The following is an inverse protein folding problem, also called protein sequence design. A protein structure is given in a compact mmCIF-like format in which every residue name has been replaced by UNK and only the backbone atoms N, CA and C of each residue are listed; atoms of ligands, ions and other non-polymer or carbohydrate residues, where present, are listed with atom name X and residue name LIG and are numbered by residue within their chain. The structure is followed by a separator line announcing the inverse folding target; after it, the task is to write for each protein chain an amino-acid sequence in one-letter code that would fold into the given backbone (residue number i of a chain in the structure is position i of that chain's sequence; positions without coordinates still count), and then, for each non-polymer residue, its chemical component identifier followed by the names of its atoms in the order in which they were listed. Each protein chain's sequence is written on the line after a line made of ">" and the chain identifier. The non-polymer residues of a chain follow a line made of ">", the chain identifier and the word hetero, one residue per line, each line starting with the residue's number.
data_IF_406647449269
#
_entry.id   IF_406647449269
#
_cell.length_a   1.000
_cell.length_b   1.000
_cell.length_c   1.000
_cell.angle_alpha   90.00
_cell.angle_beta   90.00
_cell.angle_gamma   90.00
#
_symmetry.space_group_name_H-M   'P 1'
#
loop_
_entity.id
_entity.type
_entity.pdbx_description
1 polymer ?
#
# COMPACT_ATOMS: atom_id res chain seq x y z
N UNK A 1 18.52 -1.35 -25.18
CA UNK A 1 17.10 -2.03 -25.70
C UNK A 1 16.50 -2.29 -24.26
N UNK A 2 15.73 -1.40 -23.87
CA UNK A 2 15.03 -0.49 -22.51
C UNK A 2 13.75 -2.28 -22.24
N UNK A 3 13.55 -2.74 -23.39
CA UNK A 3 12.11 -3.47 -23.34
C UNK A 3 11.05 -3.09 -23.48
N UNK A 4 11.02 -1.51 -23.07
CA UNK A 4 9.86 -0.81 -23.48
C UNK A 4 9.82 0.45 -24.44
N UNK A 5 8.97 0.35 -25.86
CA UNK A 5 8.82 1.21 -26.80
C UNK A 5 8.93 2.44 -26.23
N UNK A 6 9.58 4.12 -27.83
CA UNK A 6 9.75 5.43 -27.46
C UNK A 6 8.26 5.86 -26.40
N UNK A 7 7.20 5.31 -26.71
CA UNK A 7 6.16 5.71 -26.17
C UNK A 7 5.91 5.49 -25.12
N UNK A 8 6.03 4.36 -24.50
CA UNK A 8 5.91 4.08 -23.56
C UNK A 8 7.45 4.71 -22.51
N UNK A 9 8.18 4.73 -22.87
CA UNK A 9 9.15 5.50 -22.16
C UNK A 9 8.97 7.02 -22.25
N UNK A 10 8.15 7.67 -22.79
CA UNK A 10 7.75 8.99 -22.40
C UNK A 10 6.76 8.74 -21.93
N UNK A 11 5.54 8.63 -21.81
CA UNK A 11 4.49 8.24 -20.68
C UNK A 11 4.91 7.86 -19.29
N UNK A 12 6.05 6.89 -19.17
CA UNK A 12 6.70 6.70 -17.88
C UNK A 12 6.95 7.87 -17.37
N UNK A 13 8.15 8.96 -18.15
CA UNK A 13 9.04 10.07 -17.64
C UNK A 13 7.69 10.85 -17.36
N UNK A 14 7.09 10.83 -18.17
CA UNK A 14 5.55 12.11 -17.64
C UNK A 14 5.23 12.00 -16.46
N UNK A 15 4.73 10.59 -16.16
CA UNK A 15 4.40 10.52 -15.08
C UNK A 15 5.14 10.32 -13.65
N UNK A 16 6.53 9.76 -14.30
CA UNK A 16 7.48 10.47 -13.13
C UNK A 16 7.64 11.90 -12.84
N UNK A 17 8.16 12.39 -13.86
CA UNK A 17 8.00 14.03 -13.92
C UNK A 17 7.45 14.93 -12.82
N UNK A 18 6.11 14.33 -13.47
CA UNK A 18 4.47 15.09 -12.47
C UNK A 18 4.45 14.24 -10.98
N UNK A 19 4.76 13.13 -11.02
CA UNK A 19 4.49 12.19 -9.75
C UNK A 19 5.79 12.36 -8.42
N UNK A 20 6.89 12.24 -9.27
CA UNK A 20 8.02 12.05 -8.15
C UNK A 20 9.02 12.54 -8.35
N UNK A 21 9.00 13.51 -6.88
CA UNK A 21 9.70 14.34 -6.33
C UNK A 21 11.17 14.29 -6.64
N UNK A 22 11.85 15.42 -7.07
CA UNK A 22 13.17 15.20 -7.46
C UNK A 22 13.84 14.08 -8.92
N UNK A 23 13.02 13.26 -9.03
CA UNK A 23 12.96 12.49 -10.61
C UNK A 23 14.95 13.39 -11.59
N UNK A 24 14.21 14.16 -11.82
CA UNK A 24 15.47 15.27 -12.73
C UNK A 24 16.71 15.20 -12.08
N UNK A 25 16.97 14.63 -10.30
CA UNK A 25 18.16 14.86 -9.71
C UNK A 25 18.76 13.65 -9.65
N UNK A 26 17.93 12.50 -9.79
CA UNK A 26 18.40 11.25 -9.74
C UNK A 26 19.39 10.97 -10.81
N UNK A 27 20.25 10.11 -10.68
CA UNK A 27 21.24 9.51 -11.99
C UNK A 27 20.52 8.63 -12.91
N UNK A 28 21.28 8.72 -14.20
CA UNK A 28 20.50 8.22 -15.59
C UNK A 28 20.08 6.65 -15.10
N UNK A 29 20.88 6.26 -14.22
CA UNK A 29 20.63 4.62 -14.18
C UNK A 29 19.26 4.77 -13.26
N UNK A 30 19.20 5.71 -12.09
CA UNK A 30 18.04 5.42 -11.06
C UNK A 30 16.36 5.86 -12.05
N UNK A 31 16.92 6.66 -12.83
CA UNK A 31 15.85 7.58 -14.39
C UNK A 31 15.55 6.20 -14.52
N UNK A 32 16.27 5.14 -15.67
CA UNK A 32 16.02 4.12 -16.36
C UNK A 32 15.20 3.54 -15.60
N UNK A 33 15.53 3.13 -14.26
CA UNK A 33 14.78 1.67 -13.24
C UNK A 33 13.37 2.26 -12.99
N UNK A 34 13.19 3.15 -12.90
CA UNK A 34 12.09 4.06 -12.40
C UNK A 34 11.06 3.71 -13.30
N UNK A 35 11.61 4.42 -14.51
CA UNK A 35 10.62 4.39 -15.91
C UNK A 35 10.87 2.53 -16.46
N UNK A 36 11.44 1.85 -16.45
CA UNK A 36 10.91 0.37 -16.44
C UNK A 36 9.78 0.13 -15.92
N UNK A 37 10.14 0.55 -14.48
CA UNK A 37 8.80 0.11 -13.40
C UNK A 37 7.93 0.79 -13.48
N UNK A 38 7.78 2.02 -13.94
CA UNK A 38 6.55 2.69 -14.23
C UNK A 38 5.71 1.91 -15.67
N UNK A 39 6.37 1.79 -16.68
CA UNK A 39 6.26 0.93 -17.83
C UNK A 39 5.67 -0.60 -17.53
N UNK A 40 6.40 -0.90 -16.38
CA UNK A 40 5.99 -2.60 -15.98
C UNK A 40 4.56 -2.44 -15.76
N UNK A 41 4.53 -1.79 -14.66
CA UNK A 41 3.11 -1.66 -13.65
C UNK A 41 1.80 -1.32 -14.80
N UNK A 42 2.36 -0.89 -15.97
CA UNK A 42 1.03 -0.08 -16.31
C UNK A 42 0.77 -1.33 -17.42
N UNK A 43 1.37 -2.56 -17.93
CA UNK A 43 1.27 -3.64 -18.10
C UNK A 43 0.20 -4.64 -18.01
N UNK A 44 0.48 -4.09 -16.00
CA UNK A 44 -0.56 -5.16 -14.98
C UNK A 44 -2.34 -4.16 -14.66
N UNK A 45 -2.22 -2.88 -15.33
CA UNK A 45 -3.51 -2.33 -15.65
C UNK A 45 -3.22 -1.22 -14.58
N UNK A 46 -2.19 -0.84 -13.87
CA UNK A 46 -1.63 0.32 -12.94
C UNK A 46 -1.17 1.57 -13.85
N UNK A 47 -2.43 2.60 -13.58
CA UNK A 47 -1.73 3.91 -13.91
C UNK A 47 -0.66 4.39 -14.11
N UNK A 48 0.31 5.07 -15.29
CA UNK A 48 1.34 5.62 -14.77
C UNK A 48 1.41 6.31 -13.30
N UNK A 49 0.52 7.60 -13.16
CA UNK A 49 0.35 8.26 -12.50
C UNK A 49 0.52 7.33 -10.85
N UNK A 50 -0.72 6.69 -10.74
CA UNK A 50 -0.33 5.96 -9.63
C UNK A 50 0.72 5.15 -9.23
N UNK A 51 1.42 4.23 -10.09
CA UNK A 51 2.53 3.54 -10.26
C UNK A 51 3.88 4.70 -9.83
N UNK A 52 3.88 6.13 -10.18
CA UNK A 52 4.63 7.21 -10.13
C UNK A 52 4.70 7.43 -8.17
N UNK A 53 3.32 7.72 -7.64
CA UNK A 53 2.72 7.96 -6.59
C UNK A 53 3.23 7.52 -5.37
N UNK A 54 3.11 5.46 -5.87
CA UNK A 54 3.45 4.39 -4.73
C UNK A 54 4.71 4.50 -4.86
N UNK A 55 5.80 4.60 -5.73
CA UNK A 55 6.91 4.66 -5.70
C UNK A 55 7.63 6.26 -4.95
N UNK A 56 7.14 7.31 -5.03
CA UNK A 56 7.13 8.73 -4.25
C UNK A 56 6.96 8.25 -2.87
N UNK A 57 6.05 7.32 -2.26
CA UNK A 57 5.74 7.11 -1.23
C UNK A 57 7.12 5.75 -0.37
N UNK A 58 7.25 5.01 -1.02
CA UNK A 58 8.10 4.19 -0.64
C UNK A 58 9.36 4.31 -0.63
N UNK A 59 10.08 5.56 -1.41
CA UNK A 59 11.04 6.70 -1.46
C UNK A 59 11.34 7.45 -0.30
N UNK A 60 10.27 8.14 -0.20
CA UNK A 60 10.33 9.40 0.37
C UNK A 60 9.51 9.12 1.89
N UNK A 61 8.94 8.32 2.23
CA UNK A 61 7.94 7.99 3.16
C UNK A 61 8.65 6.77 4.08
N UNK A 62 8.52 5.74 2.96
CA UNK A 62 9.04 4.53 3.83
C UNK A 62 10.82 4.56 3.62
N UNK A 63 11.49 5.53 3.46
CA UNK A 63 12.87 5.37 3.61
C UNK A 63 13.34 4.15 2.35
N UNK A 64 12.82 3.71 1.63
CA UNK A 64 13.33 2.70 0.46
C UNK A 64 14.53 3.36 -0.54
N UNK A 65 15.09 3.31 -0.86
CA UNK A 65 16.15 3.58 -2.39
C UNK A 65 15.19 2.83 -3.26
N UNK A 66 15.28 3.84 -4.76
CA UNK A 66 14.72 3.97 -6.07
C UNK A 66 14.43 2.36 -6.26
N UNK A 67 15.60 1.42 -6.25
CA UNK A 67 15.51 -0.11 -6.55
C UNK A 67 14.58 -0.76 -5.75
N UNK A 68 14.74 -0.76 -4.82
CA UNK A 68 14.02 -1.43 -3.27
C UNK A 68 12.41 -1.07 -3.62
N UNK A 69 12.06 0.45 -4.04
CA UNK A 69 10.85 1.08 -4.01
C UNK A 69 10.09 0.27 -5.37
N UNK A 70 11.02 -0.25 -6.35
CA UNK A 70 10.53 -0.70 -7.72
C UNK A 70 10.29 -2.43 -7.43
N UNK A 71 11.14 -2.78 -6.46
CA UNK A 71 10.85 -4.31 -5.94
C UNK A 71 9.76 -4.10 -5.09
N UNK A 72 9.31 -3.30 -4.73
CA UNK A 72 8.61 -3.26 -3.36
C UNK A 72 6.43 -2.91 -4.34
N UNK A 73 6.74 -2.21 -5.21
CA UNK A 73 5.65 -1.90 -5.89
C UNK A 73 5.62 -3.26 -6.63
N UNK A 74 6.66 -4.02 -7.79
CA UNK A 74 6.13 -5.05 -8.37
C UNK A 74 5.78 -5.92 -7.03
N UNK A 75 6.29 -6.70 -6.37
CA UNK A 75 5.64 -7.48 -5.30
C UNK A 75 4.34 -7.11 -4.91
N UNK A 76 4.02 -5.63 -4.23
CA UNK A 76 2.72 -5.22 -3.93
C UNK A 76 1.46 -5.67 -5.26
N UNK A 77 1.84 -5.85 -6.72
CA UNK A 77 1.13 -5.85 -7.61
C UNK A 77 0.99 -7.56 -7.58
N UNK A 78 1.93 -8.03 -7.67
CA UNK A 78 2.07 -9.71 -7.76
C UNK A 78 1.46 -10.17 -6.41
N UNK A 79 1.55 -9.59 -5.09
CA UNK A 79 0.55 -9.71 -4.25
C UNK A 79 -0.73 -9.43 -4.36
N UNK A 80 -1.36 -8.63 -4.94
CA UNK A 80 -2.50 -8.81 -5.04
C UNK A 80 -3.31 -9.71 -5.99
N UNK A 81 -2.72 -10.18 -7.10
CA UNK A 81 -2.61 -11.18 -8.28
C UNK A 81 -3.15 -12.21 -7.12
N UNK A 82 -2.56 -13.05 -6.39
CA UNK A 82 -1.83 -14.13 -5.49
C UNK A 82 -3.21 -14.34 -4.87
N UNK A 83 -3.78 -12.96 -4.05
CA UNK A 83 -4.74 -13.01 -3.27
C UNK A 83 -6.69 -12.75 -4.11
N UNK A 84 -6.27 -12.62 -5.36
CA UNK A 84 -7.31 -12.35 -6.44
C UNK A 84 -7.88 -11.18 -5.88
N UNK A 85 -6.74 -10.23 -5.96
CA UNK A 85 -7.19 -8.33 -6.23
C UNK A 85 -6.56 -8.15 -7.18
N UNK A 86 -7.34 -7.20 -8.11
CA UNK A 86 -6.41 -6.48 -9.15
C UNK A 86 -5.36 -5.88 -8.83
N UNK A 87 -3.94 -5.87 -9.76
CA UNK A 87 -3.32 -5.02 -9.08
C UNK A 87 -2.97 -3.53 -9.18
N UNK A 88 -3.97 -3.12 -9.66
CA UNK A 88 -4.45 -1.66 -10.16
C UNK A 88 -5.50 -1.62 -8.30
N UNK A 89 -6.30 -2.13 -8.02
CA UNK A 89 -6.98 -2.08 -6.69
C UNK A 89 -6.09 -2.30 -5.29
N UNK A 90 -5.06 -3.41 -5.78
CA UNK A 90 -4.18 -3.32 -4.33
C UNK A 90 -2.93 -2.08 -4.63
N UNK A 91 -2.81 -1.38 -5.22
CA UNK A 91 -1.82 -0.25 -5.52
C UNK A 91 -2.72 1.08 -4.94
N UNK A 92 -3.84 1.18 -5.38
CA UNK A 92 -4.49 2.62 -4.93
C UNK A 92 -4.92 2.53 -3.77
N UNK A 93 -5.52 1.17 -2.98
CA UNK A 93 -5.21 0.61 -1.15
C UNK A 93 -4.54 1.00 -0.51
N UNK A 94 -3.63 0.81 -1.64
CA UNK A 94 -1.87 0.88 -0.80
C UNK A 94 -1.63 2.65 -0.49
N UNK A 95 -1.81 2.99 -1.52
CA UNK A 95 -1.47 4.70 -1.67
C UNK A 95 -2.81 5.43 -0.90
N UNK A 96 -3.69 4.94 -0.62
CA UNK A 96 -4.89 5.41 0.70
C UNK A 96 -4.44 4.72 1.72
N UNK A 97 -4.00 3.78 2.32
CA UNK A 97 -3.23 3.05 3.38
C UNK A 97 -2.40 4.33 3.99
N UNK A 98 -1.38 4.59 3.28
CA UNK A 98 -0.23 4.71 3.31
C UNK A 98 0.46 5.68 4.79
N UNK A 99 -0.51 6.79 5.10
CA UNK A 99 -0.63 7.31 6.30
C UNK A 99 -0.18 6.45 7.64
N UNK A 100 -1.50 5.18 7.41
CA UNK A 100 -1.43 4.39 9.00
C UNK A 100 -0.34 3.47 8.54
N UNK A 101 0.58 3.02 7.37
CA UNK A 101 1.22 2.14 7.15
C UNK A 101 2.70 2.43 7.22
N UNK A 102 2.81 3.91 7.73
CA UNK A 102 4.71 4.79 7.75
C UNK A 102 5.10 4.19 9.12
N UNK A 103 4.34 3.85 9.93
CA UNK A 103 5.06 3.67 11.00
C UNK A 103 5.48 1.97 10.70
N UNK A 104 5.71 1.57 9.71
CA UNK A 104 6.10 0.15 9.29
C UNK A 104 7.55 0.27 8.49
N UNK A 105 7.47 1.16 7.72
CA UNK A 105 8.81 1.75 6.75
C UNK A 105 8.89 0.60 5.71
N UNK A 106 9.61 0.02 6.01
CA UNK A 106 9.94 -1.05 4.46
C UNK A 106 8.84 -2.54 4.51
N UNK A 107 8.60 -2.38 5.84
CA UNK A 107 7.61 -3.67 6.10
C UNK A 107 6.07 -3.09 5.73
N UNK A 108 5.88 -2.10 5.20
CA UNK A 108 4.33 -1.70 5.16
C UNK A 108 4.05 -3.11 4.18
N UNK A 109 4.22 -3.31 2.89
CA UNK A 109 4.02 -4.21 1.76
C UNK A 109 3.48 -5.51 2.29
N UNK A 110 4.06 -5.76 3.27
CA UNK A 110 3.92 -7.41 4.09
C UNK A 110 2.76 -7.12 4.89
N UNK A 111 2.60 -5.92 5.51
CA UNK A 111 1.00 -5.53 6.73
C UNK A 111 0.05 -5.09 5.84
N UNK A 112 0.37 -4.49 4.41
CA UNK A 112 -0.79 -4.06 3.77
C UNK A 112 -1.05 -5.26 2.81
N UNK A 113 -0.49 -6.32 2.62
CA UNK A 113 -0.62 -7.65 1.73
C UNK A 113 -1.42 -8.39 2.88
N UNK A 114 -0.90 -8.49 4.40
CA UNK A 114 -1.98 -9.72 5.37
C UNK A 114 -3.25 -9.04 5.25
N UNK A 115 -3.47 -7.77 5.40
CA UNK A 115 -4.64 -6.99 5.59
C UNK A 115 -5.66 -7.08 4.59
N UNK A 116 -5.04 -6.91 3.63
CA UNK A 116 -5.76 -6.73 2.07
C UNK A 116 -6.36 -8.25 1.89
N UNK A 117 -5.46 -9.43 2.52
CA UNK A 117 -5.88 -10.98 1.98
C UNK A 117 -6.82 -11.05 3.40
N UNK A 118 -7.25 -10.46 4.80
CA UNK A 118 -8.42 -10.38 5.75
C UNK A 118 -9.44 -9.81 5.08
N UNK A 119 -9.47 -8.52 4.59
CA UNK A 119 -10.23 -7.70 3.80
C UNK A 119 -10.84 -8.61 2.85
N UNK A 120 -10.29 -9.15 2.17
CA UNK A 120 -10.55 -9.77 0.67
C UNK A 120 -11.88 -11.48 1.81
N UNK A 121 -11.36 -11.72 2.73
CA UNK A 121 -11.59 -13.06 3.22
C UNK A 121 -12.74 -12.49 3.68
N UNK A 122 -13.02 -11.28 4.40
CA UNK A 122 -14.35 -10.92 5.22
C UNK A 122 -15.23 -9.97 4.12
N UNK A 123 -14.58 -10.39 2.86
CA UNK A 123 -15.77 -9.44 2.08
C UNK A 123 -15.53 -7.88 1.73
N UNK A 124 -14.58 -6.92 2.46
CA UNK A 124 -14.95 -6.04 2.82
C UNK A 124 -13.19 -5.45 2.08
N UNK A 125 -13.30 -4.04 1.98
CA UNK A 125 -11.86 -3.40 1.33
C UNK A 125 -11.00 -3.04 2.50
N UNK A 126 -9.58 -3.18 2.13
CA UNK A 126 -8.70 -2.92 3.06
C UNK A 126 -8.23 -1.74 4.45
N UNK A 127 -8.86 -0.83 3.32
CA UNK A 127 -9.32 0.64 4.01
C UNK A 127 -10.39 0.87 5.08
N UNK A 128 -11.09 -0.05 4.82
CA UNK A 128 -12.39 -0.11 6.06
C UNK A 128 -11.88 -0.90 7.72
N UNK A 129 -10.81 -2.05 7.21
CA UNK A 129 -10.34 -2.49 8.26
C UNK A 129 -9.44 -1.30 9.12
N UNK A 130 -8.46 -0.55 7.82
CA UNK A 130 -7.49 0.57 8.53
C UNK A 130 -8.66 1.77 9.32
N UNK A 131 -9.73 2.11 8.45
CA UNK A 131 -10.59 3.33 9.03
C UNK A 131 -11.11 2.50 10.42
N UNK A 132 -11.29 1.63 10.67
CA UNK A 132 -11.99 0.69 11.98
C UNK A 132 -10.80 1.18 12.88
N UNK A 133 -10.03 0.70 12.55
CA UNK A 133 -8.91 0.30 13.44
C UNK A 133 -8.38 2.39 14.27
N UNK A 134 -8.60 3.00 12.80
CA UNK A 134 -7.98 4.67 13.34
C UNK A 134 -8.78 5.23 14.71
N UNK A 135 -10.35 4.61 14.13
CA UNK A 135 -11.00 5.07 15.48
C UNK A 135 -11.44 4.69 17.25
N UNK A 136 -10.00 4.05 17.44
CA UNK A 136 -10.01 3.73 18.73
C UNK A 136 -9.59 4.47 20.15
N UNK A 137 -9.04 5.99 19.56
CA UNK A 137 -9.13 6.94 20.17
C UNK A 137 -9.96 7.47 21.40
N UNK A 138 -11.21 7.13 21.75
CA UNK A 138 -12.08 7.30 22.28
C UNK A 138 -12.34 5.83 22.95
N UNK A 139 -13.04 5.87 24.01
CA UNK A 139 -13.57 4.62 24.77
C UNK A 139 -15.19 4.34 23.52
N UNK A 140 -15.72 5.54 23.21
CA UNK A 140 -16.51 5.06 22.45
C UNK A 140 -16.44 4.96 21.41
N UNK A 141 -15.70 5.45 20.74
CA UNK A 141 -15.11 4.84 19.39
C UNK A 141 -14.18 3.44 19.48
N UNK A 142 -13.44 3.37 20.19
CA UNK A 142 -13.15 1.57 20.32
C UNK A 142 -14.36 0.50 20.96
N UNK A 143 -15.63 0.87 21.80
CA UNK A 143 -16.96 -0.26 21.36
C UNK A 143 -17.31 -0.01 20.23
N UNK A 144 -17.43 1.14 19.51
CA UNK A 144 -18.58 0.87 18.14
C UNK A 144 -17.19 -0.39 17.40
N UNK A 145 -15.70 0.05 17.31
CA UNK A 145 -15.51 -0.69 16.55
C UNK A 145 -14.48 -1.67 16.70
N UNK A 146 -14.61 -2.15 18.08
CA UNK A 146 -14.82 -3.49 18.19
C UNK A 146 -15.99 -4.64 17.99
N UNK A 147 -16.81 -3.53 18.16
CA UNK A 147 -18.06 -4.52 17.63
C UNK A 147 -18.54 -4.89 16.01
N UNK A 148 -18.04 -3.44 15.30
CA UNK A 148 -17.79 -3.67 13.69
C UNK A 148 -17.02 -5.03 13.26
N UNK A 149 -15.38 -4.88 14.28
CA UNK A 149 -14.74 -6.00 13.61
C UNK A 149 -15.25 -7.21 14.10
N UNK A 150 -15.70 -7.47 15.40
CA UNK A 150 -16.12 -8.78 15.37
C UNK A 150 -17.12 -9.41 14.39
N UNK A 151 -18.29 -8.27 14.19
CA UNK A 151 -19.17 -8.54 13.07
C UNK A 151 -18.58 -9.03 11.89
N UNK A 152 -17.21 -8.99 11.27
CA UNK A 152 -16.53 -8.26 10.38
C UNK A 152 -15.86 -9.94 10.20
N UNK A 153 -14.94 -10.13 11.47
CA UNK A 153 -13.71 -10.80 11.06
C UNK A 153 -14.22 -11.90 12.58
N UNK A 154 -15.69 -11.61 12.87
CA UNK A 154 -15.75 -13.11 13.91
C UNK A 154 -15.46 -13.33 15.05
N UNK A 155 -14.31 -12.30 15.36
CA UNK A 155 -13.83 -12.07 16.81
C UNK A 155 -14.91 -11.73 17.86
N UNK A 156 -13.85 -11.85 19.07
CA UNK A 156 -14.44 -11.56 20.38
C UNK A 156 -13.55 -10.65 21.11
N UNK A 157 -13.24 -9.60 20.54
CA UNK A 157 -12.22 -8.34 21.38
C UNK A 157 -13.54 -7.55 22.37
N UNK A 158 -12.64 -7.22 23.28
CA UNK A 158 -13.45 -6.32 24.05
C UNK A 158 -12.50 -4.70 23.57
N UNK A 159 -13.57 -3.39 23.88
CA UNK A 159 -13.48 -2.17 23.41
C UNK A 159 -11.96 -1.64 24.55
N UNK A 160 -12.03 -2.43 25.55
CA UNK A 160 -10.88 -2.34 26.82
C UNK A 160 -9.91 -3.14 26.25
N UNK A 161 -9.29 -3.63 25.38
CA UNK A 161 -8.06 -4.45 25.12
C UNK A 161 -7.69 -3.56 23.44
N UNK A 162 -8.56 -3.00 23.06
CA UNK A 162 -8.05 -2.41 21.34
C UNK A 162 -7.67 -0.81 21.96
N UNK A 163 -8.30 -0.28 23.17
CA UNK A 163 -8.13 1.01 23.56
C UNK A 163 -6.71 0.95 24.58
N UNK A 164 -6.53 -0.28 24.86
CA UNK A 164 -4.74 0.26 25.77
C UNK A 164 -3.81 -0.63 24.48
N UNK A 165 -4.05 -1.10 23.42
CA UNK A 165 -3.21 -1.65 22.36
C UNK A 165 -2.86 -0.53 21.61
N UNK A 166 -1.27 -0.13 21.61
CA UNK A 166 -0.91 0.72 20.76
C UNK A 166 -1.31 1.09 19.24
N UNK A 167 -1.11 1.79 18.38
CA UNK A 167 -1.64 1.69 17.28
C UNK A 167 -1.41 0.70 16.22
N UNK A 168 -0.04 0.44 16.11
CA UNK A 168 0.84 -0.60 15.33
C UNK A 168 0.33 -2.20 15.65
N UNK A 169 0.20 -2.08 17.29
CA UNK A 169 -0.36 -3.46 17.68
C UNK A 169 -1.88 -3.52 17.32
N UNK A 170 -2.65 -2.95 17.24
CA UNK A 170 -4.14 -3.05 16.76
C UNK A 170 -3.93 -3.59 15.04
N UNK A 171 -3.15 -3.08 14.30
CA UNK A 171 -3.45 -3.61 12.60
C UNK A 171 -2.47 -5.07 13.05
N UNK A 172 -2.02 -5.20 13.66
CA UNK A 172 -1.16 -6.07 13.54
C UNK A 172 -1.95 -7.51 14.18
N UNK A 173 -3.00 -7.14 15.40
CA UNK A 173 -4.43 -7.83 15.57
C UNK A 173 -5.45 -7.87 14.85
N UNK A 174 -5.34 -7.11 13.88
CA UNK A 174 -6.52 -7.23 12.92
C UNK A 174 -6.01 -8.20 11.92
N UNK A 175 -4.75 -8.32 11.79
CA UNK A 175 -3.89 -9.28 10.46
C UNK A 175 -3.91 -10.37 11.03
N UNK A 176 -4.34 -10.90 12.43
CA UNK A 176 -3.95 -12.20 13.19
C UNK A 176 -5.72 -12.87 12.85
N UNK A 177 -6.38 -12.09 12.99
CA UNK A 177 -7.71 -12.87 13.65
C UNK A 177 -8.46 -13.63 12.51
#
# INVERSE_FOLDING_TARGET
>A
NLGIDAEGAGKAAESLFNGFTGFMQLSGPARQDLMKTVASLEKFGISGENAAQALQLMTHNFGASTREASNMTKQLALAGTKIGISASKMMNGFVEASKSLAVYGKDSIKVFTDLAAQAKAAGVEASTLLGIAETFDTFSGAADAAGKLNSILGTQMSAVELLTMKENERIETLIRS
#
